data_IF_506736493811
#
_entry.id   IF_506736493811
#
_cell.length_a   1.000
_cell.length_b   1.000
_cell.length_c   1.000
_cell.angle_alpha   90.00
_cell.angle_beta   90.00
_cell.angle_gamma   90.00
#
_symmetry.space_group_name_H-M   'P 1'
#
loop_
_entity.id
_entity.type
_entity.pdbx_description
1 polymer ?
#
# COMPACT_ATOMS: atom_id res chain seq x y z
N UNK A 1 11.81 5.07 31.58
CA UNK A 1 11.96 4.06 30.25
C UNK A 1 11.70 5.04 28.97
N UNK A 2 12.83 5.10 28.26
CA UNK A 2 12.73 5.64 27.04
C UNK A 2 12.68 4.71 25.76
N UNK A 3 10.87 4.41 25.01
CA UNK A 3 10.97 4.17 23.95
C UNK A 3 10.67 5.00 22.73
N UNK A 4 11.36 4.23 21.60
CA UNK A 4 11.75 4.90 20.38
C UNK A 4 10.47 4.00 18.99
N UNK A 5 9.82 4.47 18.75
CA UNK A 5 9.07 4.32 17.76
C UNK A 5 9.46 4.58 15.91
N UNK A 6 9.82 3.75 15.10
CA UNK A 6 10.10 3.91 13.98
C UNK A 6 9.37 3.46 13.05
N UNK A 7 8.94 4.33 12.21
CA UNK A 7 7.69 4.51 11.30
C UNK A 7 5.94 5.11 12.04
N UNK A 8 6.12 6.09 12.42
CA UNK A 8 5.02 6.24 13.65
C UNK A 8 4.09 6.64 12.41
N UNK A 9 3.79 7.26 11.33
CA UNK A 9 2.58 7.46 10.50
C UNK A 9 1.69 5.86 9.71
N UNK A 10 2.82 4.87 10.16
CA UNK A 10 2.79 3.37 9.72
C UNK A 10 1.70 2.98 10.68
N UNK A 11 0.60 2.07 10.03
CA UNK A 11 -0.86 1.38 10.94
C UNK A 11 -0.12 0.81 12.21
N UNK A 12 0.64 0.06 12.17
CA UNK A 12 1.21 -0.34 13.22
C UNK A 12 2.19 0.75 13.79
N UNK A 13 2.95 1.59 14.05
CA UNK A 13 3.58 2.57 14.62
C UNK A 13 2.56 3.51 15.20
N UNK A 14 1.37 4.16 14.22
CA UNK A 14 0.39 5.00 15.46
C UNK A 14 -0.59 4.42 16.05
N UNK A 15 -0.86 3.20 15.84
CA UNK A 15 -1.32 2.43 16.79
C UNK A 15 -0.61 2.15 17.97
N UNK A 16 0.97 2.00 17.92
CA UNK A 16 1.60 1.56 19.23
C UNK A 16 1.91 3.07 19.77
N UNK A 17 2.27 4.06 19.04
CA UNK A 17 2.38 5.67 19.27
C UNK A 17 0.90 5.70 20.44
N UNK A 18 -0.32 5.59 19.84
CA UNK A 18 -1.56 6.43 20.77
C UNK A 18 -1.92 5.09 21.94
N UNK A 19 -1.27 3.35 21.78
CA UNK A 19 -1.36 3.00 22.92
C UNK A 19 -0.67 3.63 24.22
N UNK A 20 0.85 4.05 23.53
CA UNK A 20 1.98 3.67 25.01
C UNK A 20 1.96 6.03 25.29
N UNK A 21 1.15 6.63 24.46
CA UNK A 21 0.71 7.80 25.13
C UNK A 21 0.04 8.11 26.71
N UNK A 22 -0.33 6.89 26.87
CA UNK A 22 -1.04 7.15 27.79
C UNK A 22 -0.29 6.56 29.63
N UNK A 23 0.79 6.14 28.43
CA UNK A 23 1.98 5.51 29.60
C UNK A 23 2.85 6.81 30.23
N UNK A 24 3.08 7.69 29.20
CA UNK A 24 3.85 8.82 29.61
C UNK A 24 3.95 9.84 30.68
N UNK A 25 4.89 10.41 31.75
CA UNK A 25 4.88 10.29 33.06
C UNK A 25 4.48 9.60 33.97
N UNK A 26 4.33 8.62 34.00
CA UNK A 26 3.95 7.52 34.75
C UNK A 26 5.15 5.98 34.54
N UNK A 27 5.28 5.33 33.83
CA UNK A 27 6.17 4.31 33.51
C UNK A 27 7.40 5.07 32.12
N UNK A 28 6.75 5.09 31.42
CA UNK A 28 7.55 6.05 29.89
C UNK A 28 7.96 7.21 30.27
N UNK A 29 9.10 7.45 30.40
CA UNK A 29 9.48 9.17 30.72
C UNK A 29 9.88 10.09 29.60
N UNK A 30 10.45 8.78 28.47
CA UNK A 30 10.50 9.81 27.19
C UNK A 30 9.52 8.56 26.19
N UNK A 31 9.24 9.10 25.15
CA UNK A 31 8.46 8.42 23.81
C UNK A 31 9.07 9.37 22.43
N UNK A 32 9.76 8.48 22.03
CA UNK A 32 10.19 9.17 20.61
C UNK A 32 9.22 8.99 19.51
N UNK A 33 8.63 9.69 18.71
CA UNK A 33 8.29 9.00 17.62
C UNK A 33 8.88 9.60 16.38
N UNK A 34 9.24 8.73 15.34
CA UNK A 34 10.66 8.55 14.00
C UNK A 34 9.49 7.80 12.76
N UNK A 35 9.63 9.02 11.75
CA UNK A 35 9.14 8.46 10.86
C UNK A 35 9.65 9.63 9.72
N UNK A 36 10.29 9.47 8.34
CA UNK A 36 10.47 9.88 7.21
C UNK A 36 9.63 9.91 5.89
N UNK A 37 8.10 9.38 6.20
CA UNK A 37 6.91 9.35 5.02
C UNK A 37 6.74 10.68 4.70
N UNK A 38 7.21 11.13 3.22
CA UNK A 38 6.72 12.29 2.53
C UNK A 38 5.18 11.56 1.72
N UNK A 39 3.88 11.94 1.37
CA UNK A 39 3.53 12.75 2.44
C UNK A 39 3.41 12.34 3.92
N UNK A 40 3.88 11.28 4.28
CA UNK A 40 3.31 10.48 5.20
C UNK A 40 2.29 9.85 5.23
N UNK A 41 1.69 8.79 6.53
CA UNK A 41 0.45 7.94 6.64
C UNK A 41 0.29 6.84 6.46
N UNK A 42 1.68 5.86 5.53
CA UNK A 42 2.34 4.85 5.92
C UNK A 42 1.58 4.12 4.57
N UNK A 43 1.99 2.82 4.07
CA UNK A 43 1.84 2.53 2.38
C UNK A 43 0.32 1.74 2.04
N UNK A 44 -0.27 1.24 4.08
CA UNK A 44 -1.68 0.94 3.96
C UNK A 44 -2.55 1.72 3.23
N UNK A 45 -2.26 3.12 3.80
CA UNK A 45 -3.10 4.16 3.12
C UNK A 45 -3.00 5.32 1.86
N UNK A 46 -1.55 4.69 1.37
CA UNK A 46 -1.52 5.50 0.33
C UNK A 46 -1.20 4.48 -0.96
N UNK A 47 -0.65 3.15 -0.58
CA UNK A 47 -0.73 2.36 -1.69
C UNK A 47 -1.03 1.39 -1.56
N UNK A 48 -1.77 1.05 -0.56
CA UNK A 48 -1.67 -0.61 -0.60
C UNK A 48 -3.44 -1.10 -0.27
N UNK A 49 -4.05 -1.07 0.90
CA UNK A 49 -5.31 -1.81 1.41
C UNK A 49 -6.31 -0.50 0.69
N UNK A 50 -6.41 0.37 1.32
CA UNK A 50 -7.26 1.67 0.94
C UNK A 50 -7.68 2.35 -0.51
N UNK A 51 -6.62 2.48 -1.37
CA UNK A 51 -6.67 2.54 -2.19
C UNK A 51 -6.65 1.16 -3.26
N UNK A 52 -7.02 -0.05 -2.63
CA UNK A 52 -7.19 -0.88 -3.39
C UNK A 52 -8.79 -1.13 -3.69
N UNK A 53 -9.03 -0.90 -2.56
CA UNK A 53 -10.64 -1.21 -2.38
C UNK A 53 -11.52 0.29 -2.85
N UNK A 54 -11.22 1.62 -2.75
CA UNK A 54 -11.61 2.38 -4.13
C UNK A 54 -11.85 2.02 -5.65
N UNK A 55 -10.98 1.13 -5.94
CA UNK A 55 -10.46 0.69 -7.17
C UNK A 55 -11.52 -0.10 -7.62
N UNK A 56 -11.19 -1.37 -6.56
CA UNK A 56 -12.04 -2.63 -6.52
C UNK A 56 -13.53 -2.35 -6.03
N UNK A 57 -13.90 -1.39 -5.66
CA UNK A 57 -15.73 -0.88 -5.42
C UNK A 57 -16.06 -0.41 -6.56
N UNK A 58 -15.36 0.37 -7.40
CA UNK A 58 -16.00 0.56 -8.90
C UNK A 58 -16.06 -0.74 -9.68
N UNK A 59 -14.97 -1.63 -9.69
CA UNK A 59 -14.96 -2.59 -10.81
C UNK A 59 -16.80 -3.47 -10.04
N UNK A 60 -16.46 -3.77 -9.10
CA UNK A 60 -17.69 -4.32 -8.33
C UNK A 60 -19.20 -4.09 -8.71
N UNK A 61 -19.41 -2.10 -8.78
CA UNK A 61 -20.00 -1.84 -9.17
C UNK A 61 -20.74 -2.15 -10.64
N UNK A 62 -19.55 -1.87 -11.60
CA UNK A 62 -19.36 -2.44 -13.01
C UNK A 62 -20.19 -4.02 -13.32
N UNK A 63 -19.38 -4.93 -12.30
CA UNK A 63 -19.57 -6.26 -12.51
C UNK A 63 -20.99 -6.60 -12.01
N UNK A 64 -21.44 -6.37 -10.80
CA UNK A 64 -22.76 -6.54 -10.43
C UNK A 64 -23.86 -5.77 -11.51
N UNK A 65 -23.46 -4.76 -11.92
CA UNK A 65 -24.51 -4.00 -13.26
C UNK A 65 -24.84 -4.93 -14.13
N UNK A 66 -23.81 -5.21 -14.68
CA UNK A 66 -23.10 -6.47 -15.71
C UNK A 66 -24.04 -7.54 -15.99
N UNK A 67 -24.06 -8.14 -14.47
CA UNK A 67 -24.56 -9.42 -14.87
C UNK A 67 -25.92 -10.04 -13.63
N UNK A 68 -26.60 -8.83 -12.88
CA UNK A 68 -27.52 -9.23 -12.44
C UNK A 68 -28.73 -8.73 -13.82
N UNK A 69 -29.35 -9.63 -13.65
CA UNK A 69 -30.76 -10.58 -14.96
C UNK A 69 -31.78 -9.35 -15.19
N UNK A 70 -31.93 -8.96 -13.29
CA UNK A 70 -33.12 -7.67 -12.79
C UNK A 70 -32.84 -6.78 -13.88
N UNK A 71 -31.86 -5.69 -14.20
CA UNK A 71 -31.44 -4.76 -14.96
C UNK A 71 -31.07 -5.20 -16.22
N UNK A 72 -31.78 -3.55 -16.94
CA UNK A 72 -31.95 -4.10 -18.22
C UNK A 72 -30.99 -2.59 -18.45
N UNK A 73 -30.74 -2.52 -20.11
CA UNK A 73 -29.83 -2.01 -20.63
C UNK A 73 -28.36 -2.14 -20.66
N UNK A 74 -27.80 -1.12 -21.22
CA UNK A 74 -26.20 -1.22 -21.26
C UNK A 74 -25.32 -0.92 -20.44
N UNK A 75 -24.26 -1.78 -19.06
CA UNK A 75 -23.58 -1.21 -18.23
C UNK A 75 -22.96 -0.37 -18.48
N UNK A 76 -22.85 0.95 -17.28
CA UNK A 76 -22.10 2.43 -17.35
C UNK A 76 -20.85 1.59 -17.39
N UNK A 77 -19.88 2.02 -18.49
CA UNK A 77 -17.93 2.14 -18.56
C UNK A 77 -17.70 2.68 -17.17
N UNK A 78 -16.24 2.06 -16.68
CA UNK A 78 -15.41 2.71 -15.16
C UNK A 78 -14.83 3.81 -16.37
N UNK A 79 -15.07 5.00 -15.19
CA UNK A 79 -14.00 6.10 -15.95
C UNK A 79 -12.96 6.53 -14.76
N UNK A 80 -11.50 5.17 -15.35
CA UNK A 80 -10.60 5.41 -14.43
C UNK A 80 -10.13 6.18 -14.37
N UNK A 81 -10.16 7.60 -14.52
CA UNK A 81 -9.57 9.10 -14.19
C UNK A 81 -10.58 9.59 -12.91
N UNK A 82 -11.66 9.48 -12.89
CA UNK A 82 -12.52 9.95 -12.14
C UNK A 82 -12.80 8.70 -10.97
N UNK A 83 -12.12 7.61 -11.04
CA UNK A 83 -11.89 6.46 -9.87
C UNK A 83 -10.76 6.77 -8.90
N UNK A 84 -9.33 7.16 -9.69
CA UNK A 84 -8.10 7.72 -9.20
C UNK A 84 -8.42 8.77 -8.50
N UNK A 85 -8.91 9.70 -9.16
CA UNK A 85 -9.68 11.54 -8.66
C UNK A 85 -9.87 11.05 -7.33
N UNK A 86 -10.93 10.27 -7.42
CA UNK A 86 -11.77 9.93 -6.10
C UNK A 86 -10.84 9.10 -4.70
N UNK A 87 -10.06 8.35 -5.55
CA UNK A 87 -9.37 7.12 -4.48
C UNK A 87 -7.94 8.64 -4.12
N UNK A 88 -7.29 9.34 -5.10
CA UNK A 88 -6.94 10.31 -4.40
C UNK A 88 -6.99 11.24 -3.08
N UNK A 89 -8.29 11.50 -3.62
CA UNK A 89 -9.27 12.57 -2.60
C UNK A 89 -9.35 11.68 -0.96
N UNK A 90 -9.85 10.79 -1.25
CA UNK A 90 -9.97 9.82 0.23
C UNK A 90 -8.82 9.44 0.37
N UNK A 91 -7.63 9.03 0.42
CA UNK A 91 -6.00 8.46 0.55
C UNK A 91 -5.46 10.00 0.70
N UNK A 92 -5.59 10.70 0.32
CA UNK A 92 -4.96 12.05 0.74
C UNK A 92 -5.68 12.83 2.33
N UNK A 93 -7.24 12.71 2.46
CA UNK A 93 -7.43 12.85 3.25
C UNK A 93 -7.23 12.15 4.53
N UNK A 94 -7.44 10.50 4.27
CA UNK A 94 -6.67 9.85 5.81
C UNK A 94 -5.75 9.49 6.11
N UNK A 95 -4.46 9.79 4.89
CA UNK A 95 -3.18 10.17 5.69
C UNK A 95 -3.05 11.69 6.22
N UNK A 96 -3.81 12.70 5.63
CA UNK A 96 -3.47 13.97 6.71
C UNK A 96 -4.05 13.45 8.08
N UNK A 97 -5.31 12.65 8.31
CA UNK A 97 -5.77 12.88 9.74
C UNK A 97 -4.85 11.74 10.42
N UNK A 98 -4.16 10.82 9.63
CA UNK A 98 -3.14 10.15 10.14
C UNK A 98 -2.13 10.67 10.77
N UNK A 99 -1.47 11.78 9.93
CA UNK A 99 -0.22 12.73 10.18
C UNK A 99 -0.97 13.45 11.49
N UNK A 100 -2.22 14.33 11.53
CA UNK A 100 -2.54 14.95 12.54
C UNK A 100 -2.54 14.46 13.56
N UNK A 101 -2.95 12.85 14.12
CA UNK A 101 -2.84 12.26 14.65
C UNK A 101 -2.02 12.00 15.35
N UNK A 102 -0.94 11.78 14.98
CA UNK A 102 0.53 11.61 15.60
C UNK A 102 1.07 12.64 15.96
N UNK A 103 1.20 13.52 14.90
CA UNK A 103 1.23 15.04 15.95
C UNK A 103 0.66 15.52 17.01
N UNK A 104 -0.50 15.27 17.08
CA UNK A 104 -1.31 15.44 18.24
C UNK A 104 -0.93 14.99 19.45
N UNK A 105 -0.35 13.57 19.07
CA UNK A 105 0.28 12.46 20.28
C UNK A 105 1.87 13.17 20.99
N UNK A 106 2.62 14.19 19.68
CA UNK A 106 3.57 14.64 19.99
C UNK A 106 3.08 16.19 20.69
N UNK A 107 2.27 16.74 20.49
CA UNK A 107 2.34 17.85 21.60
C UNK A 107 1.95 17.37 22.97
N UNK A 108 2.04 16.34 23.90
CA UNK A 108 2.09 15.34 24.73
C UNK A 108 3.18 15.94 25.81
N UNK A 109 3.30 16.18 27.04
CA UNK A 109 4.86 16.25 28.03
C UNK A 109 5.80 15.22 27.61
N UNK A 110 6.55 15.21 27.52
CA UNK A 110 7.55 13.75 27.30
C UNK A 110 7.14 12.85 26.07
N UNK A 111 6.50 13.43 24.95
CA UNK A 111 6.64 12.90 23.75
C UNK A 111 7.48 13.99 23.02
N UNK A 112 8.01 12.73 21.99
CA UNK A 112 8.69 14.19 20.70
C UNK A 112 9.00 13.40 19.50
N UNK A 113 8.09 13.94 18.49
CA UNK A 113 8.05 13.60 17.05
C UNK A 113 9.32 14.44 15.94
N UNK A 114 10.23 13.31 15.37
CA UNK A 114 11.40 13.78 14.77
C UNK A 114 11.00 12.88 13.27
N UNK A 115 11.42 13.79 12.21
CA UNK A 115 10.88 13.58 10.92
C UNK A 115 11.67 13.08 10.03
N UNK A 116 12.33 12.35 10.61
CA UNK A 116 14.10 11.52 9.95
C UNK A 116 14.33 10.24 9.43
N UNK A 117 14.63 9.91 9.18
CA UNK A 117 15.17 8.12 9.10
C UNK A 117 16.20 7.81 10.04
N UNK A 118 15.56 6.47 10.87
CA UNK A 118 16.24 6.27 11.77
C UNK A 118 17.31 5.27 11.58
N UNK A 119 18.40 5.17 12.09
CA UNK A 119 19.58 3.88 12.33
C UNK A 119 20.30 3.50 12.86
N UNK A 120 19.98 2.58 13.34
CA UNK A 120 20.99 1.63 14.49
C UNK A 120 22.22 1.49 14.66
N UNK A 121 22.98 2.22 15.56
CA UNK A 121 24.20 2.35 15.57
C UNK A 121 24.93 1.32 16.57
N UNK A 122 23.64 0.15 17.65
CA UNK A 122 24.13 -0.80 18.09
C UNK A 122 22.52 -1.19 18.32
N UNK A 123 22.92 -2.32 19.66
CA UNK A 123 21.69 -3.01 19.89
C UNK A 123 20.67 -1.87 21.00
N UNK A 124 20.73 -0.75 20.91
CA UNK A 124 20.16 0.55 21.97
C UNK A 124 20.42 1.72 21.38
N UNK A 125 21.16 2.00 20.52
CA UNK A 125 21.32 3.47 20.05
C UNK A 125 21.13 3.88 18.91
N UNK A 126 20.09 5.13 18.49
CA UNK A 126 20.28 5.11 17.47
C UNK A 126 20.58 6.30 17.06
N UNK A 127 21.01 6.29 15.75
CA UNK A 127 20.89 8.20 15.18
C UNK A 127 19.45 8.89 14.15
N UNK A 128 19.33 9.93 14.64
CA UNK A 128 17.83 9.94 14.00
C UNK A 128 18.59 11.04 13.63
N UNK A 129 19.04 11.64 12.00
CA UNK A 129 19.08 13.03 11.58
C UNK A 129 20.64 13.39 12.30
N UNK A 130 20.92 14.42 12.71
CA UNK A 130 22.09 14.90 13.71
C UNK A 130 22.23 14.34 15.04
N UNK A 131 20.95 13.46 15.91
CA UNK A 131 20.64 13.50 17.40
C UNK A 131 21.36 11.83 17.40
N UNK A 132 21.40 11.48 18.59
CA UNK A 132 21.78 10.01 18.47
C UNK A 132 21.26 9.69 20.49
N UNK A 133 20.31 8.82 19.85
CA UNK A 133 19.14 8.86 21.29
C UNK A 133 19.54 7.15 21.61
N UNK A 134 19.67 6.97 22.95
CA UNK A 134 19.96 5.71 23.42
C UNK A 134 18.57 5.27 24.59
N UNK A 135 17.51 4.34 23.66
CA UNK A 135 16.30 3.64 24.10
C UNK A 135 16.69 2.72 25.08
N UNK A 136 15.66 2.17 25.98
CA UNK A 136 15.65 1.12 26.70
C UNK A 136 14.78 0.07 26.04
N UNK A 137 13.80 0.51 25.22
CA UNK A 137 13.23 -0.21 23.48
C UNK A 137 12.63 0.62 22.31
N UNK A 138 12.73 -0.76 21.61
CA UNK A 138 12.61 -0.09 20.42
C UNK A 138 11.44 -0.66 19.40
N UNK A 139 10.55 -0.18 18.99
CA UNK A 139 9.59 -0.35 18.38
C UNK A 139 9.74 -0.16 16.74
N UNK A 140 10.06 -1.00 15.63
CA UNK A 140 10.24 -1.35 14.36
C UNK A 140 8.91 -1.47 13.38
N UNK A 141 8.48 -0.45 13.16
CA UNK A 141 7.32 -0.66 12.15
C UNK A 141 7.58 0.05 11.53
N UNK A 142 8.79 -0.05 10.25
CA UNK A 142 9.05 0.34 9.38
C UNK A 142 8.02 0.29 7.63
N UNK A 143 7.06 -0.68 8.12
CA UNK A 143 6.22 -1.68 6.96
C UNK A 143 6.91 -2.60 6.09
N UNK A 144 6.58 -1.81 5.00
CA UNK A 144 7.30 -2.57 3.89
C UNK A 144 7.57 -2.39 2.26
N UNK A 145 8.55 -2.77 1.51
CA UNK A 145 8.42 -2.28 0.16
C UNK A 145 8.54 -3.11 -0.72
N UNK A 146 8.30 -2.68 -1.87
CA UNK A 146 8.65 -3.27 -3.33
C UNK A 146 9.70 -4.16 -3.06
N UNK A 147 9.47 -5.47 -3.66
CA UNK A 147 10.40 -6.58 -3.57
C UNK A 147 10.13 -6.56 -5.31
N UNK A 148 11.01 -6.28 -5.99
CA UNK A 148 11.47 -6.64 -7.57
C UNK A 148 12.76 -7.68 -7.30
N UNK A 149 11.80 -9.17 -8.20
CA UNK A 149 12.79 -10.23 -8.26
C UNK A 149 13.66 -10.25 -9.43
N UNK A 150 15.07 -10.57 -9.21
CA UNK A 150 16.56 -10.63 -9.94
C UNK A 150 15.56 -11.71 -11.11
N UNK A 151 14.85 -10.89 -12.21
CA UNK A 151 14.83 -11.98 -13.24
C UNK A 151 15.19 -11.43 -14.57
N UNK A 152 16.42 -12.41 -15.59
CA UNK A 152 17.00 -12.29 -16.44
C UNK A 152 15.58 -11.35 -17.52
N UNK A 153 16.04 -10.32 -17.82
CA UNK A 153 15.24 -9.30 -18.61
C UNK A 153 13.92 -8.75 -18.47
N UNK A 154 13.52 -8.93 -17.14
CA UNK A 154 12.49 -8.17 -16.53
C UNK A 154 12.43 -6.54 -16.33
N UNK A 155 13.86 -6.00 -16.76
CA UNK A 155 13.70 -4.61 -16.41
C UNK A 155 14.17 -4.42 -17.54
N UNK A 156 14.40 -5.03 -18.75
CA UNK A 156 14.38 -4.67 -20.46
C UNK A 156 12.98 -4.51 -21.30
N UNK A 157 11.42 -5.13 -20.04
CA UNK A 157 9.89 -5.49 -20.87
C UNK A 157 9.40 -4.45 -20.22
N UNK A 158 9.72 -3.90 -19.42
CA UNK A 158 9.11 -2.57 -18.41
C UNK A 158 7.55 -3.46 -17.70
N UNK A 159 7.60 -2.88 -16.39
CA UNK A 159 6.74 -3.56 -15.38
C UNK A 159 6.10 -2.85 -14.63
N UNK A 160 5.00 -2.55 -14.14
CA UNK A 160 3.99 -2.20 -13.49
C UNK A 160 3.83 -2.81 -12.12
N UNK A 161 3.96 -1.78 -10.89
CA UNK A 161 4.21 -2.27 -9.73
C UNK A 161 2.48 -2.28 -9.20
N UNK A 162 2.21 -2.58 -7.97
CA UNK A 162 1.00 -2.67 -7.10
C UNK A 162 0.09 -0.75 -7.29
N UNK A 163 1.23 0.14 -7.13
CA UNK A 163 1.02 1.52 -7.01
C UNK A 163 0.36 2.12 -8.51
N UNK A 164 1.34 1.58 -9.45
CA UNK A 164 1.50 2.01 -10.92
C UNK A 164 -0.08 1.72 -11.39
N UNK A 165 -0.96 0.35 -11.08
CA UNK A 165 -2.12 -0.03 -11.16
C UNK A 165 -3.14 0.32 -10.45
N UNK A 166 -2.88 1.06 -9.70
CA UNK A 166 -3.76 1.90 -8.73
C UNK A 166 -3.69 3.32 -9.28
N UNK A 167 -3.03 3.95 -9.48
CA UNK A 167 -2.76 4.70 -10.68
C UNK A 167 -3.23 5.00 -11.75
N UNK A 168 -3.30 4.15 -12.40
CA UNK A 168 -3.80 3.38 -13.44
C UNK A 168 -5.07 4.30 -14.59
N UNK A 169 -4.71 5.25 -15.38
CA UNK A 169 -6.04 6.48 -15.51
C UNK A 169 -6.65 5.65 -16.99
N UNK A 170 -5.46 4.16 -17.35
CA UNK A 170 -5.93 3.92 -18.50
C UNK A 170 -5.27 2.63 -18.64
N UNK A 171 -5.64 1.27 -19.44
CA UNK A 171 -5.20 -0.13 -18.70
C UNK A 171 -5.00 -0.62 -20.24
N UNK A 172 -4.14 -1.74 -19.99
CA UNK A 172 -4.05 -2.37 -21.58
C UNK A 172 -4.62 -3.35 -21.66
N UNK A 173 -5.13 -3.47 -23.05
CA UNK A 173 -6.11 -4.65 -23.30
C UNK A 173 -6.23 -5.78 -22.72
N UNK A 174 -4.05 -6.42 -22.02
CA UNK A 174 -3.87 -7.49 -21.62
C UNK A 174 -3.18 -7.64 -20.81
N UNK A 175 -2.38 -8.28 -19.77
CA UNK A 175 -1.70 -7.79 -18.85
C UNK A 175 -1.56 -9.20 -17.80
N UNK A 176 -0.12 -9.68 -17.86
CA UNK A 176 0.29 -10.62 -16.86
C UNK A 176 0.44 -10.30 -15.32
N UNK A 177 -0.39 -10.94 -14.51
CA UNK A 177 0.04 -10.15 -13.07
C UNK A 177 0.88 -11.24 -12.30
N UNK A 178 2.44 -10.97 -11.90
CA UNK A 178 2.99 -12.20 -11.44
C UNK A 178 3.36 -11.73 -10.15
N UNK A 179 3.24 -12.63 -9.62
CA UNK A 179 3.32 -12.40 -7.58
C UNK A 179 2.88 -13.88 -6.89
N UNK A 180 3.02 -14.53 -5.93
CA UNK A 180 2.49 -15.52 -5.34
C UNK A 180 1.09 -15.22 -4.75
N UNK A 181 0.40 -13.80 -4.22
CA UNK A 181 -0.69 -13.45 -3.67
C UNK A 181 0.14 -14.09 -2.12
N UNK A 182 -0.88 -13.44 -0.91
CA UNK A 182 -0.16 -13.62 0.23
C UNK A 182 -0.99 -15.45 0.60
N UNK A 183 0.35 -16.19 0.29
CA UNK A 183 1.01 -17.79 0.75
C UNK A 183 1.59 -18.14 -0.16
N UNK A 184 2.63 -18.83 0.39
CA UNK A 184 4.22 -19.46 0.03
C UNK A 184 3.70 -20.23 -0.57
N UNK A 185 4.19 -20.40 -2.83
CA UNK A 185 4.10 -22.07 -3.07
C UNK A 185 2.34 -21.89 -3.89
N UNK A 186 2.91 -21.41 -4.77
CA UNK A 186 2.79 -21.80 -6.20
C UNK A 186 2.26 -21.15 -7.30
N UNK A 187 2.53 -20.71 -8.75
CA UNK A 187 2.59 -19.94 -9.57
C UNK A 187 1.60 -20.31 -10.31
N UNK A 188 0.54 -19.69 -9.60
CA UNK A 188 -0.70 -19.37 -10.61
C UNK A 188 -0.72 -18.17 -11.72
N UNK A 189 -0.27 -18.72 -13.14
CA UNK A 189 -0.27 -17.75 -14.10
C UNK A 189 -1.92 -17.45 -14.57
N UNK A 190 -2.95 -16.50 -14.17
CA UNK A 190 -4.07 -16.23 -14.64
C UNK A 190 -3.84 -16.25 -16.21
N UNK A 191 -3.49 -16.49 -17.25
CA UNK A 191 -3.89 -16.27 -18.95
C UNK A 191 -5.95 -16.74 -18.71
N UNK A 192 -6.17 -14.89 -19.19
CA UNK A 192 -7.25 -15.43 -20.18
C UNK A 192 -7.58 -14.83 -21.06
N UNK A 193 -6.78 -15.50 -21.99
CA UNK A 193 -6.94 -16.02 -23.67
C UNK A 193 -7.95 -15.81 -24.16
N UNK A 194 -8.56 -14.94 -24.76
CA UNK A 194 -9.70 -15.70 -25.82
C UNK A 194 -9.41 -15.45 -27.60
N UNK A 195 -8.37 -16.54 -27.50
CA UNK A 195 -8.40 -16.53 -29.02
C UNK A 195 -9.23 -17.22 -29.55
N UNK A 196 -9.71 -16.64 -30.46
CA UNK A 196 -10.80 -17.14 -30.94
C UNK A 196 -9.99 -17.94 -32.83
N UNK A 197 -9.70 -19.09 -32.81
CA UNK A 197 -9.03 -19.49 -33.70
C UNK A 197 -9.92 -20.05 -34.61
N UNK A 198 -10.13 -18.93 -35.79
CA UNK A 198 -10.89 -19.67 -37.14
C UNK A 198 -9.72 -20.77 -37.67
N UNK A 199 -9.85 -22.02 -37.60
CA UNK A 199 -9.59 -22.68 -38.33
C UNK A 199 -10.64 -23.19 -39.48
N UNK A 200 -10.45 -22.92 -40.66
CA UNK A 200 -10.74 -23.16 -41.95
C UNK A 200 -11.31 -24.86 -41.53
N UNK A 201 -12.35 -25.71 -41.81
CA UNK A 201 -12.44 -26.89 -42.31
C UNK A 201 -13.71 -26.98 -43.39
N UNK A 202 -13.72 -27.16 -44.49
CA UNK A 202 -13.63 -28.16 -45.60
C UNK A 202 -13.16 -28.35 -46.58
N UNK A 203 -12.62 -28.58 -47.40
CA UNK A 203 -13.41 -30.39 -47.62
C UNK A 203 -12.46 -31.36 -48.22
N UNK A 204 -13.06 -32.33 -47.61
CA UNK A 204 -12.62 -33.90 -48.71
C UNK A 204 -13.62 -34.67 -48.89
N UNK A 205 -13.87 -34.40 -50.23
CA UNK A 205 -15.02 -35.64 -51.08
C UNK A 205 -14.24 -35.47 -52.15
N UNK A 206 -13.21 -37.02 -52.32
CA UNK A 206 -13.65 -38.26 -53.11
C UNK A 206 -13.42 -38.12 -54.88
N UNK A 207 -12.95 -38.42 -55.34
CA UNK A 207 -12.56 -39.25 -56.71
C UNK A 207 -10.98 -39.34 -56.58
#
# INVERSE_FOLDING_TARGET
>A
MHIVVIGAYGSAGSAVAEELQSHVGGVIDQLTLVDDGDPGGGLCILEGCMPSKEVLSAAEHRFQGRTDERLEGRPQEINLTATVDRKDGHTGGWAAHRREGVHEIAETDGVEFIDETAQFLDDRTLRVGDQTIEADYVVIATGSSLNVPNLPGLTDVGFTTSADVLDATRLPDSGVSWGSGGRTGDGTVSGRGRRRYHGDRTRRTAA
#
